data_IF_409973579249
#
_entry.id   IF_409973579249
#
_cell.length_a   1.000
_cell.length_b   1.000
_cell.length_c   1.000
_cell.angle_alpha   90.00
_cell.angle_beta   90.00
_cell.angle_gamma   90.00
#
_symmetry.space_group_name_H-M   'P 1'
#
loop_
_entity.id
_entity.type
_entity.pdbx_description
1 polymer ?
#
# COMPACT_ATOMS: atom_id res chain seq x y z
N UNK A 1 18.53 11.31 44.23
CA UNK A 1 18.94 11.88 43.08
C UNK A 1 20.09 12.96 43.25
N UNK A 2 20.54 13.21 42.27
CA UNK A 2 21.69 14.99 42.50
C UNK A 2 20.78 15.23 41.70
N UNK A 3 19.44 15.92 41.97
CA UNK A 3 19.46 17.37 40.83
C UNK A 3 20.02 18.63 40.69
N UNK A 4 21.08 19.25 42.17
CA UNK A 4 22.04 20.07 41.65
C UNK A 4 23.08 19.22 40.62
N UNK A 5 23.49 18.38 40.48
CA UNK A 5 24.62 17.89 39.37
C UNK A 5 23.95 18.06 38.27
N UNK A 6 23.09 17.43 38.27
CA UNK A 6 22.11 17.47 36.55
C UNK A 6 22.08 18.97 36.36
N UNK A 7 21.79 19.76 37.15
CA UNK A 7 21.17 21.62 36.57
C UNK A 7 22.58 21.89 36.27
N UNK A 8 23.66 21.61 37.16
CA UNK A 8 25.07 22.23 36.50
C UNK A 8 25.34 21.71 35.22
N UNK A 9 25.40 20.31 35.09
CA UNK A 9 25.71 19.96 34.07
C UNK A 9 24.89 20.59 32.41
N UNK A 10 23.61 20.56 32.60
CA UNK A 10 22.70 20.79 31.42
C UNK A 10 22.70 23.01 31.79
N UNK A 11 23.24 23.67 32.65
CA UNK A 11 23.23 24.66 32.68
C UNK A 11 25.04 24.65 31.58
N UNK A 12 25.69 24.15 31.99
CA UNK A 12 27.19 24.16 31.47
C UNK A 12 27.12 24.08 30.08
N UNK A 13 26.36 22.67 29.62
CA UNK A 13 25.80 22.67 28.01
C UNK A 13 25.24 23.55 27.41
N UNK A 14 24.33 23.98 28.09
CA UNK A 14 23.02 25.21 27.30
C UNK A 14 23.84 27.00 27.38
N UNK A 15 24.47 27.14 28.41
CA UNK A 15 25.00 28.24 28.50
C UNK A 15 24.12 29.24 29.27
N UNK A 16 23.03 28.41 30.25
CA UNK A 16 22.22 28.97 31.00
C UNK A 16 22.44 29.38 32.61
N UNK A 17 21.62 30.12 32.84
CA UNK A 17 21.88 30.07 34.89
C UNK A 17 21.69 28.85 35.63
N UNK A 18 22.10 28.04 36.20
CA UNK A 18 21.92 26.79 37.00
C UNK A 18 20.56 27.10 37.52
N UNK A 19 20.66 28.11 38.60
CA UNK A 19 19.48 27.86 38.92
C UNK A 19 18.31 28.41 38.34
N UNK A 20 17.92 29.04 37.53
CA UNK A 20 16.82 28.33 36.67
C UNK A 20 16.28 27.70 35.94
N UNK A 21 17.69 26.80 35.21
CA UNK A 21 17.40 25.31 34.97
C UNK A 21 17.20 24.56 35.81
N UNK A 22 17.97 24.56 37.31
CA UNK A 22 17.75 23.64 38.68
C UNK A 22 16.08 23.83 38.64
N UNK A 23 15.01 24.63 39.34
CA UNK A 23 14.11 25.07 39.42
C UNK A 23 13.15 24.39 38.25
N UNK A 24 13.97 24.62 36.70
CA UNK A 24 12.97 24.05 35.62
C UNK A 24 12.89 22.61 36.17
N UNK A 25 13.82 21.87 36.22
CA UNK A 25 13.77 20.39 36.32
C UNK A 25 13.32 19.83 38.00
N UNK A 26 13.47 20.89 38.91
CA UNK A 26 12.46 20.67 39.90
C UNK A 26 10.89 20.53 39.49
N UNK A 27 10.06 21.35 38.77
CA UNK A 27 8.89 21.40 38.77
C UNK A 27 8.45 19.99 37.82
N UNK A 28 9.33 19.71 36.66
CA UNK A 28 8.83 18.69 35.77
C UNK A 28 9.10 17.57 36.74
N UNK A 29 9.81 17.51 37.71
CA UNK A 29 9.91 16.27 38.64
C UNK A 29 9.07 15.94 39.47
N UNK A 30 8.61 17.43 39.88
CA UNK A 30 7.23 17.37 41.00
C UNK A 30 5.89 16.67 40.44
N UNK A 31 6.16 17.26 38.52
CA UNK A 31 4.66 16.37 37.73
C UNK A 31 5.08 15.17 37.80
N UNK A 32 5.93 14.30 38.29
CA UNK A 32 6.41 12.85 38.09
C UNK A 32 6.93 12.63 37.12
N UNK A 33 7.37 13.59 35.92
CA UNK A 33 8.43 13.31 34.66
C UNK A 33 9.29 12.39 35.07
N UNK A 34 9.49 11.66 34.54
CA UNK A 34 11.12 10.83 34.77
C UNK A 34 12.37 11.73 34.31
N UNK A 35 13.04 11.77 34.75
CA UNK A 35 14.51 12.66 35.02
C UNK A 35 15.19 12.40 33.73
N UNK A 36 14.99 11.62 32.76
CA UNK A 36 15.80 12.24 31.56
C UNK A 36 14.84 12.54 30.43
N UNK A 37 13.73 12.36 30.78
CA UNK A 37 12.39 13.58 30.15
C UNK A 37 12.47 14.86 30.59
N UNK A 38 12.80 15.15 31.63
CA UNK A 38 12.76 16.17 32.41
C UNK A 38 14.19 17.07 31.75
N UNK A 39 15.25 16.40 31.41
CA UNK A 39 16.32 16.87 30.95
C UNK A 39 16.46 17.37 29.40
N UNK A 40 15.28 16.20 28.92
CA UNK A 40 15.28 16.63 27.41
C UNK A 40 14.10 17.68 27.28
N UNK A 41 13.09 18.33 27.93
CA UNK A 41 12.67 19.95 28.13
C UNK A 41 13.05 20.66 28.50
N UNK A 42 14.01 20.32 28.80
CA UNK A 42 14.66 21.41 30.12
C UNK A 42 16.11 21.76 28.72
N UNK A 43 16.60 20.81 28.00
CA UNK A 43 17.02 21.16 27.05
C UNK A 43 16.31 21.66 25.80
N UNK A 44 15.31 21.24 25.53
CA UNK A 44 14.36 21.85 24.64
C UNK A 44 14.28 23.15 24.86
N UNK A 45 13.60 23.79 26.10
CA UNK A 45 12.97 25.06 26.37
C UNK A 45 14.25 25.88 26.25
N UNK A 46 15.66 25.65 26.63
CA UNK A 46 16.34 26.36 26.64
C UNK A 46 17.90 26.55 25.76
N UNK A 47 17.73 25.13 24.80
CA UNK A 47 18.43 24.77 23.63
C UNK A 47 18.03 25.94 22.55
N UNK A 48 16.87 26.35 22.19
CA UNK A 48 16.00 26.84 21.26
C UNK A 48 16.78 28.89 21.17
N UNK A 49 17.69 29.13 22.01
CA UNK A 49 17.92 30.32 22.42
C UNK A 49 19.32 31.00 22.14
N UNK A 50 19.77 30.50 21.43
CA UNK A 50 21.45 30.91 21.73
C UNK A 50 22.41 30.43 20.04
N UNK A 51 22.00 31.26 19.48
CA UNK A 51 22.91 31.16 18.31
C UNK A 51 22.27 32.08 17.35
N UNK A 52 23.04 33.32 17.32
CA UNK A 52 22.56 34.20 16.05
C UNK A 52 22.26 34.08 14.93
N UNK A 53 21.61 34.63 14.22
CA UNK A 53 21.00 34.66 12.59
C UNK A 53 22.18 34.27 11.73
N UNK A 54 22.17 32.68 11.72
CA UNK A 54 22.25 32.07 10.71
C UNK A 54 21.11 30.75 10.59
N UNK A 55 20.53 31.11 9.32
CA UNK A 55 19.73 30.57 8.79
C UNK A 55 19.84 28.71 8.93
N UNK A 56 18.97 27.92 9.27
CA UNK A 56 19.51 26.66 9.04
C UNK A 56 20.36 26.04 7.68
N UNK A 57 21.45 26.28 7.85
CA UNK A 57 21.87 25.27 6.76
C UNK A 57 21.06 24.54 5.70
N UNK A 58 21.14 24.43 4.64
CA UNK A 58 19.96 23.91 3.81
C UNK A 58 20.68 22.40 3.62
N UNK A 59 19.93 21.18 3.95
CA UNK A 59 20.86 19.77 3.53
C UNK A 59 20.38 19.56 2.32
N UNK A 60 21.08 18.67 1.77
CA UNK A 60 20.40 17.71 0.78
C UNK A 60 19.68 16.48 0.97
N UNK A 61 18.40 16.46 0.05
CA UNK A 61 17.34 15.17 0.61
C UNK A 61 18.07 14.07 1.15
N UNK A 62 19.09 13.44 0.01
CA UNK A 62 19.96 12.07 0.75
C UNK A 62 20.35 12.44 1.68
N UNK A 63 20.59 12.98 2.50
CA UNK A 63 21.61 12.89 3.82
C UNK A 63 21.17 13.47 5.04
N UNK A 64 19.34 13.33 4.81
CA UNK A 64 18.10 13.57 5.75
C UNK A 64 17.92 12.02 6.18
N UNK A 65 17.83 11.90 7.69
CA UNK A 65 17.42 10.70 8.44
C UNK A 65 16.64 10.68 9.15
N UNK A 66 15.81 9.67 9.56
CA UNK A 66 14.75 10.05 10.53
C UNK A 66 15.44 11.09 11.79
N UNK A 67 16.51 10.57 12.29
CA UNK A 67 17.03 11.26 13.63
C UNK A 67 17.56 12.92 13.63
N UNK A 68 17.37 13.37 11.64
CA UNK A 68 17.75 14.65 11.56
C UNK A 68 17.26 15.84 12.18
N UNK A 69 16.31 15.97 12.97
CA UNK A 69 15.64 17.05 14.06
C UNK A 69 14.89 17.79 13.04
N UNK A 70 15.12 19.22 12.78
CA UNK A 70 14.63 20.22 12.34
C UNK A 70 15.68 20.55 11.33
N UNK A 71 15.38 20.54 9.68
CA UNK A 71 16.06 20.30 8.83
C UNK A 71 15.52 22.02 8.12
N UNK A 72 16.67 22.71 6.92
CA UNK A 72 16.10 23.52 6.04
C UNK A 72 16.54 22.52 4.88
N UNK A 73 15.46 22.29 3.96
CA UNK A 73 15.60 21.96 2.10
C UNK A 73 15.24 23.22 0.95
N UNK A 74 15.92 23.18 0.10
CA UNK A 74 15.20 23.32 -1.22
C UNK A 74 15.38 22.99 -2.28
N UNK A 75 14.24 22.65 -2.77
CA UNK A 75 13.05 21.90 -3.52
C UNK A 75 12.75 21.87 -4.60
N UNK A 76 12.67 21.20 -5.45
CA UNK A 76 11.23 21.11 -6.23
C UNK A 76 10.17 20.46 -6.02
N UNK A 77 9.14 20.57 -5.79
CA UNK A 77 8.06 20.67 -5.46
C UNK A 77 6.88 19.44 -6.69
N UNK A 78 7.14 17.99 -6.25
CA UNK A 78 6.89 16.98 -7.72
C UNK A 78 5.33 17.21 -7.62
N UNK A 79 4.56 16.62 -6.09
CA UNK A 79 3.31 16.73 -6.30
C UNK A 79 2.92 17.22 -5.15
N UNK A 80 1.54 17.63 -5.36
CA UNK A 80 0.60 18.09 -4.03
C UNK A 80 -0.79 17.25 -3.95
N UNK A 81 -0.66 16.46 -3.06
CA UNK A 81 -2.60 15.96 -3.04
C UNK A 81 -2.55 16.38 -1.53
N UNK A 82 -4.16 16.39 -1.74
CA UNK A 82 -4.67 16.82 -0.61
C UNK A 82 -5.97 16.11 0.03
N UNK A 83 -6.09 16.21 1.49
CA UNK A 83 -6.96 14.77 2.28
C UNK A 83 -7.40 15.35 3.45
N UNK A 84 -8.32 15.01 4.00
CA UNK A 84 -9.06 15.82 5.29
C UNK A 84 -8.89 14.29 6.09
N UNK A 85 -8.45 15.05 7.30
CA UNK A 85 -8.15 14.72 8.22
C UNK A 85 -8.74 14.89 9.61
N UNK A 86 -9.58 14.25 10.62
CA UNK A 86 -9.71 14.68 11.94
C UNK A 86 -8.75 14.46 12.93
N UNK A 87 -8.39 15.86 13.06
CA UNK A 87 -7.41 16.60 13.77
C UNK A 87 -8.19 16.67 15.32
N UNK A 88 -7.84 16.79 16.95
CA UNK A 88 -8.39 17.13 17.41
C UNK A 88 -9.92 17.24 18.05
N UNK A 89 -11.26 16.73 17.17
CA UNK A 89 -12.05 17.00 16.71
C UNK A 89 -12.51 17.37 15.33
N UNK A 90 -11.88 18.43 15.24
CA UNK A 90 -12.47 19.06 14.07
C UNK A 90 -11.56 18.26 12.70
N UNK A 91 -12.08 18.88 11.19
CA UNK A 91 -11.62 18.23 10.34
C UNK A 91 -10.61 19.40 9.70
N UNK A 92 -9.52 18.58 9.46
CA UNK A 92 -8.23 19.36 8.67
C UNK A 92 -8.10 19.06 7.71
N UNK A 93 -7.74 20.07 6.56
CA UNK A 93 -7.38 19.71 5.20
C UNK A 93 -5.55 19.80 5.44
N UNK A 94 -5.13 18.56 5.28
CA UNK A 94 -3.82 18.99 4.99
C UNK A 94 -3.17 18.74 3.47
N UNK A 95 -2.06 19.16 3.49
CA UNK A 95 -1.43 18.63 1.95
C UNK A 95 -0.33 17.74 2.11
N UNK A 96 0.03 16.86 1.18
CA UNK A 96 1.37 15.59 1.51
C UNK A 96 1.46 15.60 -0.26
N UNK A 97 2.68 15.09 -0.22
CA UNK A 97 3.28 15.09 -1.78
C UNK A 97 4.95 14.80 -1.52
N UNK A 98 5.52 15.40 -2.69
CA UNK A 98 6.64 15.10 -2.79
C UNK A 98 7.70 16.19 -3.25
N UNK A 99 9.03 16.10 -2.01
CA UNK A 99 9.72 17.23 -3.11
C UNK A 99 11.05 16.37 -3.00
N UNK A 100 11.78 17.09 -4.42
CA UNK A 100 12.96 16.66 -4.79
C UNK A 100 14.35 17.74 -4.98
N UNK A 101 15.51 17.38 -5.08
CA UNK A 101 16.79 17.91 -5.17
C UNK A 101 17.09 17.23 -6.12
N UNK A 102 18.77 17.43 -6.54
CA UNK A 102 19.38 16.91 -7.43
C UNK A 102 19.81 15.34 -6.70
N UNK A 103 19.86 15.38 -5.38
CA UNK A 103 20.38 13.75 -4.51
C UNK A 103 19.21 13.39 -4.59
N UNK A 104 17.58 13.29 -4.70
CA UNK A 104 16.73 12.78 -4.10
C UNK A 104 15.69 13.29 -3.98
N UNK A 105 14.71 12.43 -3.45
CA UNK A 105 13.60 12.87 -3.31
C UNK A 105 12.80 12.52 -1.47
N UNK A 106 11.91 13.08 -1.39
CA UNK A 106 11.46 13.43 0.12
C UNK A 106 9.78 13.47 0.33
N UNK A 107 9.15 12.68 0.77
CA UNK A 107 7.48 12.55 0.88
C UNK A 107 8.06 14.14 2.17
N UNK A 108 6.47 14.28 2.27
CA UNK A 108 6.24 15.78 3.13
C UNK A 108 4.81 15.72 3.58
N UNK A 109 4.53 16.32 4.81
CA UNK A 109 3.09 16.49 5.01
C UNK A 109 3.24 17.87 5.53
N UNK A 110 2.05 18.73 5.17
CA UNK A 110 2.20 20.15 5.51
C UNK A 110 0.80 20.52 6.02
N UNK A 111 0.72 20.77 7.11
CA UNK A 111 -0.47 20.91 8.04
C UNK A 111 -1.38 22.05 8.18
N UNK A 112 -0.98 22.69 6.94
CA UNK A 112 -1.74 24.05 6.09
C UNK A 112 -1.32 24.05 5.17
N UNK A 113 -1.86 25.08 4.48
CA UNK A 113 -1.69 25.77 3.05
C UNK A 113 -0.38 26.98 2.68
N UNK A 114 0.73 26.36 2.49
CA UNK A 114 1.61 27.17 2.28
C UNK A 114 1.64 27.88 0.87
N UNK A 115 0.99 27.57 -0.11
CA UNK A 115 0.48 27.82 -1.68
C UNK A 115 1.27 27.94 -2.82
N UNK A 116 2.07 26.67 -2.71
CA UNK A 116 3.07 26.15 -3.51
C UNK A 116 2.22 25.06 -4.40
N UNK A 117 2.42 24.76 -5.42
CA UNK A 117 1.95 24.12 -6.48
C UNK A 117 2.66 22.86 -7.37
N UNK A 118 2.80 22.04 -7.73
CA UNK A 118 3.91 20.81 -8.46
C UNK A 118 4.52 21.80 -9.21
N UNK A 119 5.93 21.64 -9.35
CA UNK A 119 6.09 22.40 -10.60
C UNK A 119 7.05 23.90 -9.39
N UNK A 120 6.61 24.04 -8.66
CA UNK A 120 7.39 25.41 -7.88
C UNK A 120 8.73 24.82 -7.45
N UNK A 121 9.36 25.93 -7.21
CA UNK A 121 10.60 26.12 -6.47
C UNK A 121 10.81 26.43 -5.40
N UNK A 122 10.66 25.72 -4.10
CA UNK A 122 10.63 25.89 -2.59
C UNK A 122 12.22 25.88 -1.94
N UNK A 123 11.94 26.97 -0.89
CA UNK A 123 12.89 26.57 0.27
C UNK A 123 12.22 26.26 1.53
N UNK A 124 11.99 25.22 1.70
CA UNK A 124 11.27 24.58 2.81
C UNK A 124 12.41 25.08 4.53
N UNK A 125 11.98 25.79 5.15
CA UNK A 125 12.66 26.06 7.03
C UNK A 125 12.05 25.83 8.33
N UNK A 126 12.79 25.08 8.75
CA UNK A 126 12.44 24.38 9.86
C UNK A 126 11.15 23.89 10.07
N UNK A 127 11.47 22.44 8.89
CA UNK A 127 10.63 21.34 8.58
C UNK A 127 11.14 20.54 9.79
N UNK A 128 9.63 20.14 10.51
CA UNK A 128 10.50 18.58 11.31
C UNK A 128 10.59 17.19 10.41
N UNK A 129 11.77 16.36 10.92
CA UNK A 129 11.73 14.86 10.17
C UNK A 129 11.18 13.95 11.09
N UNK A 130 10.49 13.57 10.77
CA UNK A 130 9.82 12.49 11.42
C UNK A 130 10.35 10.74 10.38
N UNK A 131 9.81 9.86 11.22
CA UNK A 131 9.81 8.30 10.34
C UNK A 131 8.61 8.02 9.77
N UNK A 132 7.86 7.38 8.91
CA UNK A 132 6.97 7.06 8.72
C UNK A 132 7.11 5.84 7.63
N UNK A 133 6.88 5.19 7.69
CA UNK A 133 7.42 3.05 6.91
C UNK A 133 8.59 3.00 6.80
N UNK A 134 9.13 3.27 8.35
CA UNK A 134 10.90 3.10 8.11
C UNK A 134 11.62 4.63 7.20
N UNK A 135 10.81 5.31 6.33
CA UNK A 135 11.79 6.19 5.89
C UNK A 135 11.37 7.60 6.56
N UNK A 136 12.42 8.85 6.05
CA UNK A 136 12.55 9.82 6.54
C UNK A 136 11.36 10.89 5.64
N UNK A 137 10.07 11.64 6.40
CA UNK A 137 9.62 12.24 6.33
C UNK A 137 9.00 13.95 6.57
N UNK A 138 9.00 14.91 5.79
CA UNK A 138 9.14 16.33 6.05
C UNK A 138 7.72 16.64 6.77
N UNK A 139 7.67 17.20 8.38
CA UNK A 139 6.68 17.58 8.52
C UNK A 139 6.61 19.31 8.85
N UNK A 140 5.34 19.46 7.92
CA UNK A 140 5.54 21.19 8.08
C UNK A 140 4.20 21.68 8.72
N UNK A 141 4.93 22.18 9.86
CA UNK A 141 3.27 22.70 10.89
C UNK A 141 4.07 24.49 10.98
N UNK A 142 2.89 25.06 12.41
CA UNK A 142 3.05 26.29 12.38
C UNK A 142 4.39 26.84 12.32
N UNK A 143 4.89 26.47 12.57
CA UNK A 143 6.72 26.59 12.92
C UNK A 143 7.46 26.71 11.74
N UNK A 144 7.17 25.89 10.79
CA UNK A 144 7.95 25.74 9.33
C UNK A 144 7.43 27.21 8.39
N UNK A 145 8.65 27.34 7.63
CA UNK A 145 8.74 28.19 6.54
C UNK A 145 8.49 28.40 5.58
N UNK A 146 8.44 28.41 4.43
CA UNK A 146 7.99 28.50 2.90
C UNK A 146 8.42 29.49 2.15
N UNK A 147 8.94 29.56 1.27
CA UNK A 147 9.68 30.43 0.52
C UNK A 147 9.59 30.26 -0.59
N UNK A 148 9.10 30.61 -1.56
CA UNK A 148 9.03 30.61 -3.32
C UNK A 148 10.56 30.98 -4.05
N UNK A 149 11.06 30.17 -4.59
CA UNK A 149 12.36 30.64 -5.22
C UNK A 149 11.77 31.13 -6.59
N UNK A 150 12.40 32.05 -7.12
CA UNK A 150 12.68 32.86 -8.17
C UNK A 150 13.56 31.76 -9.20
N UNK A 151 13.89 30.95 -9.34
CA UNK A 151 15.26 29.93 -10.16
C UNK A 151 14.46 28.99 -10.20
N UNK A 152 14.08 28.21 -10.94
CA UNK A 152 13.79 26.68 -11.13
C UNK A 152 14.91 26.24 -10.75
N UNK A 153 14.91 25.14 -9.67
CA UNK A 153 15.73 23.87 -9.71
C UNK A 153 15.71 22.75 -10.57
N UNK A 154 16.41 22.27 -11.34
CA UNK A 154 16.09 21.00 -12.24
C UNK A 154 16.39 19.96 -11.01
N UNK A 155 15.55 18.90 -11.32
CA UNK A 155 15.56 17.44 -10.82
C UNK A 155 15.19 16.59 -12.24
N UNK A 156 15.96 15.62 -11.91
CA UNK A 156 15.28 14.18 -12.63
C UNK A 156 14.19 13.50 -12.40
N UNK A 157 13.43 13.77 -11.65
CA UNK A 157 12.33 13.54 -11.43
C UNK A 157 10.64 14.46 -12.24
N UNK A 158 10.10 13.21 -12.77
CA UNK A 158 8.78 13.91 -13.26
C UNK A 158 7.58 14.90 -12.13
N UNK A 159 7.34 16.02 -12.42
CA UNK A 159 6.58 17.38 -12.07
C UNK A 159 5.11 16.78 -12.26
N UNK A 160 3.87 16.95 -11.31
CA UNK A 160 2.38 16.67 -11.85
C UNK A 160 2.42 15.31 -11.39
N UNK A 161 3.10 14.44 -11.01
CA UNK A 161 3.06 12.60 -10.15
C UNK A 161 2.50 11.97 -11.47
N UNK A 162 2.46 12.61 -12.59
CA UNK A 162 1.92 11.54 -13.77
C UNK A 162 2.35 9.70 -13.10
N UNK A 163 1.88 9.02 -13.69
CA UNK A 163 2.08 7.77 -13.03
C UNK A 163 1.46 6.70 -13.68
N UNK A 164 2.14 5.28 -14.75
CA UNK A 164 1.09 4.04 -14.80
C UNK A 164 0.49 3.90 -13.64
N UNK A 165 -0.38 3.00 -14.09
CA UNK A 165 -0.86 1.74 -12.78
C UNK A 165 0.15 1.21 -11.78
N UNK A 166 1.04 0.14 -13.04
CA UNK A 166 1.89 0.01 -12.53
C UNK A 166 2.70 0.13 -11.34
N UNK A 167 3.25 1.26 -11.78
CA UNK A 167 4.04 1.93 -11.31
C UNK A 167 3.55 2.68 -9.61
N UNK A 168 2.11 2.66 -9.70
CA UNK A 168 1.95 3.31 -8.46
C UNK A 168 2.13 2.04 -7.02
N UNK A 169 2.56 2.51 -5.69
CA UNK A 169 2.81 1.84 -4.86
C UNK A 169 2.06 2.52 -3.75
N UNK A 170 1.75 1.49 -2.67
CA UNK A 170 0.56 1.97 -1.39
C UNK A 170 1.77 3.18 -0.63
N UNK A 171 0.99 3.97 -0.54
CA UNK A 171 1.49 5.42 0.13
C UNK A 171 1.23 6.55 -1.13
N UNK A 172 1.32 6.60 -2.44
CA UNK A 172 1.39 7.62 -2.50
C UNK A 172 0.18 8.53 -2.91
N UNK A 173 0.47 9.73 -3.28
CA UNK A 173 -0.21 10.67 -2.89
C UNK A 173 0.12 12.08 -3.75
N UNK A 174 -0.90 12.31 -4.29
CA UNK A 174 -1.05 13.47 -5.41
C UNK A 174 -0.89 12.83 -6.44
N UNK A 175 -1.12 11.80 -7.13
CA UNK A 175 -0.84 11.17 -8.24
C UNK A 175 -1.67 11.79 -9.20
N UNK A 176 -1.45 11.09 -10.58
CA UNK A 176 -2.72 11.69 -11.63
C UNK A 176 -2.22 10.39 -12.48
N UNK A 177 -3.32 10.25 -12.65
CA UNK A 177 -3.19 8.69 -13.10
C UNK A 177 -4.34 8.93 -14.95
N UNK A 178 -3.86 7.89 -15.65
CA UNK A 178 -5.11 7.86 -16.72
C UNK A 178 -5.58 6.61 -17.06
N UNK A 179 -6.84 6.59 -16.67
CA UNK A 179 -6.98 4.69 -16.74
C UNK A 179 -8.57 5.07 -17.02
N UNK A 180 -8.50 3.58 -17.51
CA UNK A 180 -10.64 2.95 -18.09
C UNK A 180 -10.65 2.19 -16.98
N UNK A 181 -12.01 2.88 -16.71
CA UNK A 181 -13.26 1.84 -15.65
C UNK A 181 -13.64 0.55 -16.12
N UNK A 182 -12.95 -0.52 -15.93
CA UNK A 182 -13.07 -1.53 -16.17
C UNK A 182 -14.49 -2.30 -15.75
N UNK A 183 -14.57 -2.17 -14.69
CA UNK A 183 -16.07 -2.61 -13.59
C UNK A 183 -16.23 -2.02 -12.28
N UNK A 184 -16.94 -1.82 -12.39
CA UNK A 184 -17.99 -0.43 -11.43
C UNK A 184 -19.54 -1.26 -10.41
N UNK A 185 -19.37 -0.78 -9.55
CA UNK A 185 -20.29 -1.43 -8.57
C UNK A 185 -20.68 -0.30 -7.77
N UNK A 186 -21.71 -0.20 -7.30
CA UNK A 186 -22.15 1.70 -6.05
C UNK A 186 -22.55 0.01 -4.86
N UNK A 187 -22.10 1.13 -3.57
CA UNK A 187 -22.22 0.75 -2.70
C UNK A 187 -22.95 1.61 -2.15
N UNK A 188 -23.68 1.04 -1.32
CA UNK A 188 -23.99 2.24 0.25
C UNK A 188 -23.40 1.24 1.27
N UNK A 189 -22.35 2.41 2.14
CA UNK A 189 -21.56 1.87 3.60
C UNK A 189 -21.89 2.83 4.23
N UNK A 190 -22.35 2.28 5.64
CA UNK A 190 -22.57 3.26 7.10
C UNK A 190 -20.71 3.69 7.30
N UNK A 191 -21.26 5.25 7.19
CA UNK A 191 -20.16 5.37 7.38
C UNK A 191 -20.01 6.23 8.82
N UNK A 192 -18.90 7.38 8.79
CA UNK A 192 -19.26 7.57 10.43
C UNK A 192 -20.34 9.01 10.94
N UNK A 193 -20.66 9.43 9.42
CA UNK A 193 -21.19 10.54 9.27
C UNK A 193 -23.05 10.19 8.97
N UNK A 194 -23.24 9.29 8.70
CA UNK A 194 -24.19 7.95 8.53
C UNK A 194 -24.47 7.54 6.58
N UNK A 195 -25.13 6.71 5.98
CA UNK A 195 -25.04 6.32 4.94
C UNK A 195 -24.57 6.65 3.87
N UNK A 196 -23.49 6.13 3.12
CA UNK A 196 -23.04 7.19 2.02
C UNK A 196 -22.96 6.08 1.21
N UNK A 197 -23.10 6.52 -0.32
CA UNK A 197 -22.95 6.02 -1.57
C UNK A 197 -21.21 6.47 -1.97
N UNK A 198 -20.91 5.47 -2.50
CA UNK A 198 -19.19 4.97 -3.01
C UNK A 198 -19.31 4.68 -4.54
N UNK A 199 -18.80 4.62 -5.29
CA UNK A 199 -18.59 3.78 -5.86
C UNK A 199 -17.14 2.95 -6.02
N UNK A 200 -17.16 1.83 -6.44
CA UNK A 200 -15.84 0.86 -6.35
C UNK A 200 -16.21 -0.13 -7.50
N UNK A 201 -14.94 -0.73 -7.84
CA UNK A 201 -14.13 -1.24 -9.08
C UNK A 201 -13.11 -1.50 -9.53
N UNK A 202 -12.51 -1.69 -10.79
CA UNK A 202 -11.13 -1.95 -11.47
C UNK A 202 -11.26 -0.73 -12.24
N UNK A 203 -10.00 0.20 -12.47
CA UNK A 203 -9.83 0.67 -13.44
C UNK A 203 -8.34 -0.44 -14.33
N UNK A 204 -7.92 0.32 -15.47
CA UNK A 204 -7.42 -0.43 -16.36
C UNK A 204 -6.18 0.87 -17.10
N UNK A 205 -4.91 0.72 -17.28
CA UNK A 205 -4.10 1.03 -18.32
C UNK A 205 -3.48 0.50 -19.17
N UNK A 206 -2.75 0.76 -20.31
CA UNK A 206 -1.72 -0.70 -20.63
C UNK A 206 -0.74 -1.46 -19.87
N UNK A 207 -0.32 -1.02 -18.59
CA UNK A 207 0.76 -1.49 -18.00
C UNK A 207 -0.45 -2.39 -16.86
N UNK A 208 -1.06 -2.14 -15.91
CA UNK A 208 -1.79 -3.00 -14.92
C UNK A 208 -3.46 -2.27 -14.87
N UNK A 209 -3.72 -3.40 -14.12
CA UNK A 209 -5.30 -3.08 -13.83
C UNK A 209 -4.81 -3.02 -11.74
N UNK A 210 -5.63 -2.14 -11.48
CA UNK A 210 -5.84 -1.61 -9.73
C UNK A 210 -7.59 -1.82 -9.40
N UNK A 211 -7.53 -2.08 -8.04
CA UNK A 211 -8.64 -1.76 -7.71
C UNK A 211 -9.04 -0.24 -7.47
N UNK A 212 -9.95 0.44 -7.74
CA UNK A 212 -10.52 1.76 -6.90
C UNK A 212 -11.29 1.97 -5.99
N UNK A 213 -11.94 2.83 -5.33
CA UNK A 213 -13.06 3.81 -4.53
C UNK A 213 -13.01 4.78 -4.79
N UNK A 214 -14.05 4.72 -5.47
CA UNK A 214 -14.16 6.72 -5.49
C UNK A 214 -15.71 6.78 -4.40
N UNK A 215 -14.79 8.47 -3.56
CA UNK A 215 -15.62 8.48 -2.29
C UNK A 215 -17.16 9.06 -2.39
N UNK A 216 -17.38 10.10 -3.38
CA UNK A 216 -17.69 10.97 -3.53
C UNK A 216 -18.90 10.20 -4.78
N UNK A 217 -18.58 8.65 -5.23
CA UNK A 217 -20.09 8.52 -6.49
C UNK A 217 -20.15 8.84 -7.71
N UNK A 218 -19.34 10.11 -7.82
CA UNK A 218 -18.98 10.79 -9.08
C UNK A 218 -19.85 10.29 -10.13
N UNK A 219 -20.27 10.69 -11.25
CA UNK A 219 -21.21 11.10 -12.32
C UNK A 219 -20.91 10.57 -13.66
N UNK A 220 -19.46 11.09 -13.22
CA UNK A 220 -18.42 10.96 -14.48
C UNK A 220 -17.89 9.69 -14.62
N UNK A 221 -17.70 8.72 -13.55
CA UNK A 221 -17.16 7.59 -13.21
C UNK A 221 -18.29 6.55 -13.09
N UNK A 222 -18.40 6.24 -14.68
CA UNK A 222 -18.97 5.04 -14.94
C UNK A 222 -18.34 3.65 -15.60
N UNK A 223 -18.64 2.37 -15.92
CA UNK A 223 -18.00 1.84 -16.60
C UNK A 223 -17.74 1.74 -18.17
N UNK A 224 -16.55 1.64 -18.55
CA UNK A 224 -16.67 2.24 -19.65
C UNK A 224 -15.45 3.69 -20.23
N UNK A 225 -15.78 4.56 -19.14
CA UNK A 225 -15.13 5.86 -18.95
C UNK A 225 -13.95 5.93 -19.15
N UNK A 226 -13.10 6.50 -19.96
CA UNK A 226 -11.20 6.50 -19.98
C UNK A 226 -11.89 8.28 -19.61
N UNK A 227 -10.46 8.47 -17.98
CA UNK A 227 -10.60 9.27 -17.31
C UNK A 227 -9.07 9.92 -17.00
N UNK A 228 -8.68 10.74 -16.76
CA UNK A 228 -7.44 11.48 -16.36
C UNK A 228 -8.03 11.61 -15.22
N UNK A 229 -7.11 10.98 -14.17
CA UNK A 229 -7.85 11.63 -12.29
C UNK A 229 -6.81 11.76 -11.88
N UNK A 230 -6.82 13.22 -11.55
CA UNK A 230 -5.80 13.73 -10.85
C UNK A 230 -5.95 14.28 -8.94
N UNK A 231 -4.92 13.90 -8.55
CA UNK A 231 -5.34 14.00 -6.69
C UNK A 231 -5.75 12.78 -6.26
N UNK A 232 -4.96 11.88 -6.90
CA UNK A 232 -5.28 10.55 -6.36
C UNK A 232 -4.55 9.77 -4.81
N UNK A 233 -4.88 9.14 -3.78
CA UNK A 233 -4.62 8.30 -2.77
C UNK A 233 -4.30 7.06 -3.10
N UNK A 234 -3.02 6.39 -2.80
CA UNK A 234 -2.77 4.80 -3.15
C UNK A 234 -2.79 4.25 -2.15
N UNK A 235 -3.67 3.20 -1.41
CA UNK A 235 -3.93 2.63 -0.16
C UNK A 235 -3.35 0.99 -0.45
N UNK A 236 -2.56 0.70 0.14
CA UNK A 236 -2.97 -1.06 0.27
C UNK A 236 -4.11 -1.70 0.69
N UNK A 237 -4.69 -2.80 -0.14
CA UNK A 237 -6.20 -3.32 0.05
C UNK A 237 -5.38 -4.65 0.23
N UNK A 238 -5.71 -5.89 1.02
CA UNK A 238 -5.26 -7.17 0.98
C UNK A 238 -4.18 -7.73 -0.43
N UNK A 239 -2.31 -6.34 0.47
CA UNK A 239 -1.60 -7.02 -0.24
C UNK A 239 -1.82 -6.18 -1.24
N UNK A 240 -2.45 -5.54 -2.10
CA UNK A 240 -2.47 -4.92 -3.55
C UNK A 240 -2.66 -3.07 -3.70
N UNK A 241 -2.02 -2.28 -4.68
CA UNK A 241 -1.91 -0.67 -4.37
C UNK A 241 -3.36 -0.65 -4.85
N UNK A 242 -4.23 0.19 -3.93
CA UNK A 242 -5.63 0.73 -4.41
C UNK A 242 -6.18 1.97 -4.37
N UNK A 243 -6.62 2.38 -5.47
CA UNK A 243 -6.68 3.78 -6.01
C UNK A 243 -7.84 4.14 -5.37
N UNK A 244 -7.30 5.78 -4.30
CA UNK A 244 -8.76 6.13 -4.08
C UNK A 244 -8.67 7.74 -4.01
N UNK A 245 -9.97 8.21 -4.98
CA UNK A 245 -10.76 9.38 -5.28
C UNK A 245 -11.46 9.69 -3.95
N UNK A 246 -10.60 10.81 -4.07
CA UNK A 246 -11.30 12.12 -2.17
C UNK A 246 -11.96 12.90 -2.68
N UNK A 247 -12.32 13.62 -2.21
CA UNK A 247 -13.39 14.87 -2.51
C UNK A 247 -12.15 15.77 -3.06
N UNK A 248 -11.50 15.49 -3.15
CA UNK A 248 -10.57 16.50 -3.71
C UNK A 248 -9.46 16.48 -5.11
N UNK A 249 -10.06 14.70 -5.17
CA UNK A 249 -9.61 13.98 -7.05
C UNK A 249 -10.85 14.79 -8.00
N UNK A 250 -9.77 15.33 -9.06
CA UNK A 250 -10.83 15.96 -10.12
C UNK A 250 -10.66 15.12 -11.25
N UNK A 251 -11.60 15.38 -11.98
CA UNK A 251 -11.51 13.72 -12.96
C UNK A 251 -11.94 14.46 -14.52
N UNK A 252 -11.44 14.11 -15.41
CA UNK A 252 -11.59 14.86 -16.84
C UNK A 252 -11.68 13.46 -17.43
N UNK A 253 -12.38 14.04 -18.86
CA UNK A 253 -12.01 12.87 -20.01
C UNK A 253 -10.71 13.02 -20.39
N UNK A 254 -10.46 11.21 -20.75
CA UNK A 254 -8.84 10.67 -21.40
C UNK A 254 -9.01 10.11 -22.27
N UNK A 255 -8.03 10.09 -23.26
CA UNK A 255 -8.21 8.79 -24.21
C UNK A 255 -7.23 7.53 -23.28
N UNK A 256 -7.38 6.64 -23.28
CA UNK A 256 -6.97 5.43 -22.60
C UNK A 256 -6.94 4.00 -23.46
N UNK A 257 -5.46 3.85 -23.67
CA UNK A 257 -5.69 1.95 -24.25
C UNK A 257 -5.44 1.17 -23.51
N UNK A 258 -6.29 0.11 -22.56
CA UNK A 258 -5.80 -1.10 -21.53
C UNK A 258 -5.63 -2.10 -22.26
N UNK A 259 -4.69 -3.21 -22.13
CA UNK A 259 -4.56 -4.25 -22.38
C UNK A 259 -5.75 -4.99 -22.04
N UNK A 260 -5.77 -6.11 -22.68
CA UNK A 260 -7.28 -6.91 -22.60
C UNK A 260 -6.53 -8.59 -21.71
N UNK A 261 -4.94 -8.35 -22.10
CA UNK A 261 -4.15 -8.99 -21.76
C UNK A 261 -3.48 -8.92 -20.01
N UNK A 262 -3.27 -10.20 -18.84
CA UNK A 262 -2.96 -10.03 -17.65
C UNK A 262 -1.50 -9.59 -17.96
N UNK A 263 -0.55 -8.31 -17.14
CA UNK A 263 0.68 -8.82 -17.16
C UNK A 263 1.31 -9.99 -16.64
N UNK A 264 2.26 -10.49 -17.57
CA UNK A 264 2.69 -12.09 -17.07
C UNK A 264 4.09 -11.82 -16.57
N UNK A 265 4.14 -12.46 -14.83
CA UNK A 265 4.67 -11.76 -13.96
C UNK A 265 5.77 -13.14 -13.29
N UNK A 266 6.99 -13.17 -13.16
CA UNK A 266 7.67 -14.22 -11.90
C UNK A 266 6.79 -14.08 -10.49
N UNK A 267 6.68 -15.37 -10.33
CA UNK A 267 6.09 -15.20 -8.87
C UNK A 267 6.93 -14.01 -7.61
N UNK A 268 8.29 -14.92 -8.14
CA UNK A 268 9.02 -14.11 -7.21
C UNK A 268 9.19 -12.56 -7.31
N UNK A 269 8.80 -12.22 -8.23
CA UNK A 269 9.08 -10.29 -8.68
C UNK A 269 7.56 -9.86 -8.11
N UNK A 270 6.48 -10.65 -8.25
CA UNK A 270 5.00 -10.24 -7.89
C UNK A 270 5.16 -10.36 -6.30
N UNK A 271 6.17 -11.40 -5.79
CA UNK A 271 6.48 -11.24 -4.09
C UNK A 271 7.36 -10.21 -3.90
N UNK A 272 8.29 -10.16 -4.01
CA UNK A 272 8.99 -8.33 -4.06
C UNK A 272 8.15 -7.53 -3.96
N UNK A 273 7.05 -7.53 -4.99
CA UNK A 273 6.45 -5.99 -5.02
C UNK A 273 5.40 -6.08 -3.96
N UNK A 274 5.21 -7.02 -3.02
CA UNK A 274 4.00 -6.95 -1.76
C UNK A 274 2.50 -7.51 -2.44
N UNK A 275 2.77 -7.71 -4.12
CA UNK A 275 1.55 -8.01 -4.53
C UNK A 275 0.80 -7.67 -5.42
N UNK A 276 0.17 -8.27 -6.04
CA UNK A 276 -0.28 -7.56 -8.08
C UNK A 276 -1.88 -7.87 -8.27
N UNK A 277 -2.64 -7.29 -8.34
CA UNK A 277 -3.56 -7.33 -8.79
C UNK A 277 -3.75 -7.54 -10.64
N UNK A 278 -3.76 -8.91 -10.74
CA UNK A 278 -4.68 -9.39 -12.04
C UNK A 278 -3.69 -9.05 -13.56
N UNK A 279 -2.68 -9.95 -12.64
CA UNK A 279 -1.31 -10.68 -13.06
C UNK A 279 -1.63 -12.20 -13.84
N UNK A 280 -0.92 -12.88 -14.70
CA UNK A 280 -0.56 -13.82 -15.18
C UNK A 280 0.97 -14.39 -14.58
N UNK A 281 0.69 -15.79 -14.27
CA UNK A 281 1.58 -16.76 -13.24
C UNK A 281 1.38 -17.97 -14.07
N UNK A 282 3.08 -17.83 -14.57
CA UNK A 282 3.22 -19.58 -15.50
C UNK A 282 4.01 -20.55 -14.17
N UNK A 283 3.58 -21.39 -13.84
CA UNK A 283 3.96 -22.67 -12.46
C UNK A 283 3.57 -23.83 -12.68
N UNK A 284 4.81 -25.00 -12.24
CA UNK A 284 4.29 -26.18 -12.06
C UNK A 284 3.80 -26.52 -10.68
N UNK A 285 2.46 -26.91 -10.78
CA UNK A 285 1.71 -27.40 -9.50
C UNK A 285 2.50 -28.88 -8.80
N UNK A 286 3.37 -28.24 -7.72
CA UNK A 286 3.83 -29.36 -7.03
C UNK A 286 3.21 -29.99 -6.11
N UNK A 287 2.21 -29.40 -5.60
CA UNK A 287 1.45 -29.91 -4.48
C UNK A 287 -0.05 -29.22 -4.51
N UNK A 288 -1.12 -30.09 -3.91
CA UNK A 288 -2.44 -29.87 -3.76
C UNK A 288 -2.43 -30.07 -1.91
N UNK A 289 -2.65 -28.72 -1.95
CA UNK A 289 -2.63 -28.70 -0.01
C UNK A 289 -3.51 -29.31 0.86
N UNK A 290 -3.95 -29.78 1.97
CA UNK A 290 -4.71 -30.09 2.85
C UNK A 290 -6.00 -28.89 3.20
N UNK A 291 -7.47 -29.22 3.09
CA UNK A 291 -8.76 -28.34 2.71
C UNK A 291 -8.49 -28.16 1.34
N UNK A 292 -8.53 -28.42 0.52
CA UNK A 292 -8.43 -28.81 -0.69
C UNK A 292 -9.77 -29.73 -0.92
N UNK A 293 -10.48 -29.87 -2.11
CA UNK A 293 -11.83 -30.54 -2.53
C UNK A 293 -12.88 -30.20 -1.72
N UNK A 294 -14.06 -30.77 -1.15
CA UNK A 294 -15.14 -30.72 -0.70
C UNK A 294 -14.70 -29.97 0.77
N UNK A 295 -15.10 -28.96 1.11
CA UNK A 295 -15.03 -27.87 2.13
C UNK A 295 -16.70 -27.30 2.34
N UNK A 296 -16.48 -27.03 3.56
CA UNK A 296 -18.14 -26.63 4.07
C UNK A 296 -17.84 -24.80 4.14
N UNK A 297 -18.75 -24.11 4.17
CA UNK A 297 -18.92 -22.87 4.46
C UNK A 297 -20.00 -22.47 5.26
N UNK A 298 -19.46 -20.93 6.19
CA UNK A 298 -20.78 -20.63 7.09
C UNK A 298 -21.59 -19.97 5.83
N UNK A 299 -23.07 -20.47 5.74
CA UNK A 299 -24.03 -19.31 4.89
C UNK A 299 -24.25 -18.13 5.58
N UNK A 300 -23.54 -17.42 6.65
CA UNK A 300 -24.02 -16.44 6.70
C UNK A 300 -22.78 -15.39 6.39
N UNK A 301 -21.69 -15.71 6.45
CA UNK A 301 -20.61 -15.30 5.92
C UNK A 301 -19.69 -15.98 5.09
N UNK A 302 -19.73 -16.60 4.30
CA UNK A 302 -18.75 -17.31 3.55
C UNK A 302 -17.45 -18.43 3.82
N UNK A 303 -17.32 -18.15 4.90
CA UNK A 303 -16.23 -18.52 6.01
C UNK A 303 -15.98 -19.91 6.18
N UNK A 304 -14.70 -20.80 6.37
CA UNK A 304 -14.76 -21.75 6.34
C UNK A 304 -15.63 -22.34 7.84
N UNK A 305 -16.06 -23.55 7.44
CA UNK A 305 -16.70 -24.21 9.31
C UNK A 305 -15.79 -25.50 9.26
N UNK A 306 -15.35 -25.33 10.54
CA UNK A 306 -14.31 -26.62 10.80
C UNK A 306 -15.02 -27.33 12.23
N UNK A 307 -15.51 -28.30 11.92
CA UNK A 307 -16.32 -29.03 13.20
C UNK A 307 -17.49 -28.55 13.16
N UNK A 308 -18.36 -28.41 12.07
CA UNK A 308 -19.60 -27.31 12.84
C UNK A 308 -19.77 -25.95 13.00
N UNK A 309 -18.35 -25.42 13.16
CA UNK A 309 -18.06 -24.07 13.96
C UNK A 309 -17.57 -23.29 12.76
N UNK A 310 -18.14 -21.85 12.68
CA UNK A 310 -17.81 -20.66 11.97
C UNK A 310 -16.90 -19.90 13.59
N UNK A 311 -15.64 -19.19 12.93
CA UNK A 311 -15.12 -18.31 13.66
C UNK A 311 -16.05 -17.68 14.03
N UNK A 312 -16.54 -16.78 13.15
CA UNK A 312 -17.24 -15.42 13.32
C UNK A 312 -18.68 -15.53 13.83
N UNK A 313 -19.74 -16.70 13.78
CA UNK A 313 -20.97 -16.85 13.62
C UNK A 313 -21.30 -18.39 14.93
N UNK A 314 -20.41 -18.91 15.41
CA UNK A 314 -20.10 -20.28 16.32
C UNK A 314 -20.72 -21.21 15.61
N UNK A 315 -21.66 -22.22 16.25
CA UNK A 315 -22.46 -23.40 15.52
C UNK A 315 -23.16 -22.91 14.51
N UNK A 316 -23.05 -23.54 13.23
CA UNK A 316 -23.91 -22.97 12.53
C UNK A 316 -23.65 -24.93 11.70
N UNK A 317 -24.94 -24.36 10.51
CA UNK A 317 -25.27 -25.79 9.57
C UNK A 317 -24.81 -25.34 8.19
N UNK A 318 -23.59 -25.98 8.24
CA UNK A 318 -22.66 -25.81 6.73
C UNK A 318 -23.10 -26.07 5.42
N UNK A 319 -22.99 -24.83 4.69
CA UNK A 319 -23.00 -25.66 2.91
C UNK A 319 -21.92 -26.24 2.84
N UNK A 320 -21.95 -26.80 1.52
CA UNK A 320 -21.21 -27.95 1.44
C UNK A 320 -20.89 -26.61 -0.08
N UNK A 321 -19.05 -26.76 -0.02
CA UNK A 321 -18.41 -26.13 -1.36
C UNK A 321 -17.44 -26.71 -1.73
N UNK A 322 -16.60 -26.34 -2.87
CA UNK A 322 -15.21 -26.80 -3.44
C UNK A 322 -14.88 -25.76 -3.59
N UNK A 323 -12.86 -26.50 -3.12
CA UNK A 323 -12.31 -25.51 -3.47
C UNK A 323 -10.65 -26.28 -3.44
N UNK A 324 -9.65 -25.53 -4.57
CA UNK A 324 -8.68 -26.14 -4.24
C UNK A 324 -7.65 -24.82 -3.82
N UNK A 325 -6.62 -25.79 -3.36
CA UNK A 325 -5.23 -24.52 -3.09
C UNK A 325 -4.05 -25.72 -3.28
N UNK A 326 -3.59 -24.54 -4.76
CA UNK A 326 -2.32 -25.31 -5.27
C UNK A 326 -1.00 -25.14 -4.96
N UNK A 327 -0.06 -25.00 -5.07
CA UNK A 327 1.46 -24.96 -4.49
C UNK A 327 1.96 -24.39 -6.50
N UNK A 328 2.02 -23.77 -6.86
CA UNK A 328 2.60 -23.16 -7.83
C UNK A 328 4.21 -22.88 -7.99
N UNK A 329 5.15 -23.14 -8.50
CA UNK A 329 6.20 -23.02 -8.52
C UNK A 329 6.97 -22.82 -9.74
N UNK A 330 7.64 -21.05 -10.37
CA UNK A 330 8.15 -20.60 -11.68
C UNK A 330 8.99 -21.16 -11.80
N UNK A 331 9.90 -21.63 -10.37
CA UNK A 331 11.76 -21.13 -10.44
C UNK A 331 12.33 -20.33 -9.51
N UNK A 332 11.23 -18.90 -9.47
CA UNK A 332 11.57 -17.98 -8.56
C UNK A 332 11.33 -18.05 -7.22
N UNK A 333 10.36 -18.48 -7.18
CA UNK A 333 9.68 -18.54 -5.94
C UNK A 333 8.20 -19.48 -6.01
N UNK A 334 7.61 -19.63 -4.73
CA UNK A 334 5.98 -20.22 -4.87
C UNK A 334 4.73 -19.69 -4.30
N UNK A 335 3.92 -20.00 -4.64
CA UNK A 335 2.35 -19.25 -4.48
C UNK A 335 1.86 -20.22 -4.28
N UNK A 336 0.37 -19.89 -3.48
CA UNK A 336 -0.66 -20.85 -3.15
C UNK A 336 -1.42 -20.49 -3.94
N UNK A 337 -1.81 -21.15 -4.90
CA UNK A 337 -3.13 -21.03 -6.34
C UNK A 337 -4.68 -21.33 -5.42
N UNK A 338 -5.57 -20.23 -4.88
CA UNK A 338 -6.82 -20.46 -5.10
C UNK A 338 -7.34 -20.39 -5.35
N UNK A 339 -8.50 -21.63 -5.99
CA UNK A 339 -9.43 -21.96 -6.96
C UNK A 339 -10.55 -22.01 -6.49
N UNK A 340 -11.75 -21.39 -6.76
CA UNK A 340 -12.86 -21.32 -6.11
C UNK A 340 -14.09 -22.15 -6.71
N UNK A 341 -15.40 -23.01 -6.92
CA UNK A 341 -15.87 -23.69 -6.92
C UNK A 341 -15.71 -23.72 -8.30
N UNK A 342 -16.03 -22.81 -8.72
CA UNK A 342 -16.43 -22.67 -10.55
C UNK A 342 -14.97 -23.12 -11.39
N UNK A 343 -13.73 -22.36 -10.87
CA UNK A 343 -12.36 -23.40 -11.05
C UNK A 343 -12.58 -24.72 -10.72
N UNK A 344 -12.91 -25.07 -9.53
CA UNK A 344 -12.49 -26.44 -9.31
C UNK A 344 -13.30 -27.43 -9.78
N UNK A 345 -14.51 -27.29 -9.77
CA UNK A 345 -15.72 -27.83 -10.91
C UNK A 345 -14.94 -28.04 -12.22
N UNK A 346 -14.39 -27.28 -13.39
CA UNK A 346 -13.89 -27.26 -14.07
C UNK A 346 -12.41 -28.39 -13.90
N UNK A 347 -11.62 -28.14 -13.26
CA UNK A 347 -10.71 -29.17 -13.21
C UNK A 347 -10.87 -30.42 -12.53
N UNK A 348 -11.83 -30.77 -11.52
CA UNK A 348 -12.51 -31.96 -11.38
C UNK A 348 -13.05 -32.53 -12.74
N UNK A 349 -13.78 -31.72 -13.72
CA UNK A 349 -14.75 -32.09 -14.65
C UNK A 349 -16.34 -32.50 -14.41
N UNK A 350 -16.27 -32.02 -12.80
CA UNK A 350 -17.73 -32.80 -12.55
C UNK A 350 -17.94 -31.66 -11.71
N UNK A 351 -19.64 -31.59 -11.34
CA UNK A 351 -20.54 -30.57 -10.37
C UNK A 351 -19.82 -31.09 -8.92
N UNK A 352 -20.20 -29.56 -7.88
CA UNK A 352 -20.32 -29.60 -6.56
C UNK A 352 -21.31 -31.17 -6.31
N UNK A 353 -22.40 -31.79 -7.56
CA UNK A 353 -23.23 -32.95 -6.86
C UNK A 353 -22.46 -33.93 -7.15
N UNK A 354 -21.73 -34.40 -8.12
CA UNK A 354 -21.10 -35.25 -8.37
C UNK A 354 -19.61 -35.60 -7.85
N UNK A 355 -19.00 -34.36 -7.35
CA UNK A 355 -17.75 -34.73 -5.93
C UNK A 355 -18.95 -35.37 -4.47
N UNK A 356 -20.26 -34.98 -4.42
CA UNK A 356 -20.56 -35.01 -2.99
C UNK A 356 -21.00 -36.98 -3.22
N UNK A 357 -20.93 -37.45 -4.40
CA UNK A 357 -21.90 -38.72 -4.43
C UNK A 357 -20.40 -39.28 -4.63
N UNK A 358 -19.08 -39.23 -5.57
CA UNK A 358 -17.86 -39.71 -5.31
C UNK A 358 -17.77 -39.81 -4.00
N UNK A 359 -17.69 -39.02 -3.03
CA UNK A 359 -17.20 -39.50 -1.91
C UNK A 359 -17.75 -39.79 -0.67
N UNK A 360 -19.39 -39.95 -1.11
CA UNK A 360 -20.33 -40.88 -0.42
C UNK A 360 -20.14 -42.33 -0.80
N UNK A 361 -19.79 -42.51 -1.95
CA UNK A 361 -19.92 -44.04 -2.77
C UNK A 361 -18.17 -44.48 -2.30
N UNK A 362 -17.11 -43.51 -2.32
CA UNK A 362 -15.81 -43.85 -1.17
C UNK A 362 -15.85 -44.04 -0.11
N UNK A 363 -16.84 -43.41 0.70
CA UNK A 363 -16.84 -43.04 2.47
C UNK A 363 -15.83 -42.27 2.56
N UNK A 364 -15.47 -41.56 1.84
CA UNK A 364 -13.92 -40.74 2.31
C UNK A 364 -14.57 -39.37 1.38
N UNK A 365 -14.80 -38.26 2.24
CA UNK A 365 -13.95 -36.79 1.64
C UNK A 365 -13.41 -36.34 0.78
N UNK A 366 -12.23 -37.06 1.01
CA UNK A 366 -10.93 -36.58 0.70
C UNK A 366 -10.76 -37.31 -0.91
N UNK A 367 -11.26 -38.12 -1.33
CA UNK A 367 -11.14 -38.97 -2.81
C UNK A 367 -11.16 -37.65 -3.57
N UNK A 368 -12.19 -36.44 -3.30
CA UNK A 368 -12.21 -35.45 -3.99
C UNK A 368 -11.05 -35.06 -4.20
N UNK A 369 -10.35 -34.59 -3.25
CA UNK A 369 -9.12 -33.79 -3.54
C UNK A 369 -7.71 -34.54 -3.87
N UNK A 370 -8.26 -36.42 -3.62
CA UNK A 370 -7.19 -36.98 -4.03
C UNK A 370 -7.22 -37.05 -5.73
N UNK A 371 -8.14 -37.01 -6.04
CA UNK A 371 -8.80 -36.81 -7.62
C UNK A 371 -8.09 -35.80 -8.05
N UNK A 372 -8.24 -34.94 -7.63
CA UNK A 372 -7.71 -33.48 -8.24
C UNK A 372 -6.08 -33.25 -8.19
N UNK A 373 -5.69 -33.77 -6.92
CA UNK A 373 -4.09 -34.16 -7.04
C UNK A 373 -3.84 -34.67 -8.29
N UNK A 374 -3.91 -36.00 -8.69
CA UNK A 374 -3.81 -36.57 -9.70
C UNK A 374 -3.91 -35.94 -10.72
N UNK A 375 -4.40 -35.30 -10.86
CA UNK A 375 -4.87 -34.39 -12.30
C UNK A 375 -4.02 -32.88 -12.44
N UNK A 376 -3.40 -32.41 -11.46
CA UNK A 376 -3.22 -31.41 -11.36
C UNK A 376 -1.27 -31.69 -10.88
N UNK A 377 -0.85 -31.88 -10.16
CA UNK A 377 0.38 -32.62 -9.58
C UNK A 377 1.62 -32.76 -11.11
N UNK A 378 2.42 -32.04 -10.89
CA UNK A 378 3.56 -32.64 -12.00
C UNK A 378 3.40 -31.94 -13.09
N UNK A 379 2.00 -30.77 -13.47
CA UNK A 379 1.86 -29.90 -14.43
C UNK A 379 2.14 -28.62 -14.73
N UNK A 380 2.43 -27.98 -15.82
CA UNK A 380 2.40 -26.53 -15.81
C UNK A 380 1.24 -25.93 -16.03
N UNK A 381 0.77 -24.99 -15.34
CA UNK A 381 -0.33 -23.99 -16.02
C UNK A 381 0.12 -22.69 -15.80
N UNK A 382 -1.34 -22.32 -16.56
CA UNK A 382 -0.87 -20.54 -16.51
C UNK A 382 -2.28 -20.05 -15.31
N UNK A 383 -1.85 -19.48 -14.90
CA UNK A 383 -2.68 -18.96 -13.53
C UNK A 383 -2.88 -17.00 -14.03
N UNK A 384 -4.28 -16.95 -13.70
CA UNK A 384 -4.52 -15.39 -13.56
C UNK A 384 -5.09 -15.58 -12.53
N UNK A 385 -4.83 -13.85 -11.95
CA UNK A 385 -5.52 -13.97 -10.66
C UNK A 385 -4.67 -12.77 -9.69
N UNK A 386 -5.21 -12.53 -8.63
CA UNK A 386 -5.02 -11.22 -7.78
C UNK A 386 -3.79 -11.82 -6.65
N UNK A 387 -2.70 -12.02 -6.96
CA UNK A 387 -1.32 -12.02 -6.13
C UNK A 387 -1.51 -11.30 -4.87
N UNK A 388 -1.95 -11.62 -3.44
CA UNK A 388 -1.01 -10.91 -2.35
C UNK A 388 -0.57 -11.74 -1.61
N UNK A 389 0.41 -11.04 -0.58
CA UNK A 389 1.56 -11.79 -0.15
C UNK A 389 1.20 -11.28 1.84
N UNK A 390 1.36 -11.91 2.43
CA UNK A 390 1.24 -11.82 3.76
C UNK A 390 1.82 -12.56 4.66
N UNK A 391 1.94 -12.88 6.13
CA UNK A 391 3.14 -13.25 6.76
C UNK A 391 3.03 -15.23 6.89
N UNK A 392 2.04 -15.15 6.36
CA UNK A 392 2.19 -17.03 6.00
C UNK A 392 2.79 -17.21 4.31
N UNK A 393 2.45 -16.17 3.79
CA UNK A 393 3.11 -16.59 2.47
C UNK A 393 2.44 -15.78 1.05
N UNK A 394 2.91 -16.00 0.07
CA UNK A 394 2.11 -15.71 -0.83
C UNK A 394 0.96 -16.23 -1.29
N UNK A 395 -0.04 -15.53 -1.85
CA UNK A 395 -1.22 -16.28 -2.41
C UNK A 395 -2.09 -15.92 -3.39
N UNK A 396 -2.42 -16.89 -4.82
CA UNK A 396 -3.52 -16.03 -5.91
C UNK A 396 -4.12 -16.56 -6.17
N UNK A 397 -5.48 -15.68 -5.83
CA UNK A 397 -7.03 -15.52 -6.05
C UNK A 397 -7.22 -15.83 -7.27
N UNK A 398 -7.48 -17.16 -7.47
CA UNK A 398 -7.00 -17.86 -9.49
C UNK A 398 -8.71 -17.21 -9.64
N UNK A 399 -9.00 -16.04 -11.01
CA UNK A 399 -9.77 -16.21 -12.36
C UNK A 399 -9.99 -16.71 -12.85
N UNK A 400 -8.52 -17.29 -13.34
CA UNK A 400 -8.17 -18.36 -14.54
C UNK A 400 -7.18 -19.23 -14.06
N UNK A 401 -7.45 -20.24 -14.71
CA UNK A 401 -6.58 -21.85 -14.52
C UNK A 401 -6.69 -22.53 -15.79
N UNK A 402 -5.80 -22.19 -16.10
CA UNK A 402 -5.79 -23.29 -17.74
C UNK A 402 -3.92 -24.21 -17.97
N UNK A 403 -4.11 -25.40 -18.17
CA UNK A 403 -3.35 -26.08 -19.10
C UNK A 403 -1.95 -25.00 -19.61
N UNK A 404 -1.02 -25.10 -19.37
CA UNK A 404 0.25 -24.48 -20.53
C UNK A 404 0.05 -24.77 -21.42
N UNK A 405 0.08 -24.67 -22.68
CA UNK A 405 0.72 -24.95 -24.28
C UNK A 405 1.79 -24.68 -24.23
N UNK A 406 2.54 -23.50 -23.73
CA UNK A 406 3.85 -23.35 -24.06
C UNK A 406 4.70 -24.15 -24.47
N UNK A 407 5.63 -24.80 -25.39
CA UNK A 407 6.75 -25.64 -25.41
C UNK A 407 8.00 -24.66 -24.27
N UNK A 408 8.18 -25.79 -23.50
CA UNK A 408 9.62 -25.59 -22.89
C UNK A 408 10.93 -25.55 -23.43
N UNK A 409 11.34 -26.19 -24.39
CA UNK A 409 12.07 -26.11 -25.35
C UNK A 409 12.35 -24.95 -25.70
N UNK A 410 11.24 -24.27 -26.63
CA UNK A 410 11.36 -22.68 -27.11
C UNK A 410 11.87 -21.86 -26.15
N UNK A 411 10.86 -21.99 -24.94
CA UNK A 411 11.24 -20.91 -23.97
C UNK A 411 12.43 -21.16 -23.36
N UNK A 412 12.96 -22.16 -23.30
CA UNK A 412 14.74 -22.29 -22.54
C UNK A 412 15.74 -21.73 -24.12
N UNK A 413 15.08 -21.61 -25.11
CA UNK A 413 16.02 -21.41 -26.05
C UNK A 413 15.90 -19.93 -25.79
N UNK A 414 15.02 -19.37 -25.84
CA UNK A 414 14.25 -17.78 -25.78
C UNK A 414 15.26 -17.01 -24.57
N UNK A 415 15.30 -17.75 -23.39
CA UNK A 415 15.91 -17.23 -21.82
C UNK A 415 17.93 -17.24 -21.91
N UNK A 416 17.90 -18.41 -22.97
CA UNK A 416 19.24 -18.38 -23.24
C UNK A 416 20.08 -17.51 -24.22
N UNK A 417 19.44 -16.93 -25.09
CA UNK A 417 19.27 -15.91 -25.83
C UNK A 417 19.71 -14.96 -25.06
N UNK A 418 18.85 -14.36 -23.76
CA UNK A 418 18.82 -13.34 -23.28
C UNK A 418 19.77 -13.11 -22.65
N UNK A 419 20.70 -14.13 -22.16
CA UNK A 419 21.88 -14.32 -21.44
C UNK A 419 23.01 -13.99 -22.06
N UNK A 420 22.86 -14.49 -23.22
CA UNK A 420 23.96 -14.37 -24.10
C UNK A 420 23.89 -12.85 -25.11
N UNK A 421 23.11 -11.94 -25.00
CA UNK A 421 22.46 -10.62 -24.97
C UNK A 421 23.44 -9.64 -24.34
#
# INVERSE_FOLDING_TARGET
MDIDAHAEELASALGEDTEEVKRDLENLLEYSVPIDEAKQSVRRKYGGGGGGDAAPSSVDIAEITPDSGNVTVTARVLTVGRRSIRYQGDDTVIREGELADETGTISYTAWQDFGFEAGDTVTVGNASVREWEGEPELNLGESSSVAMEGETLEVPYEIGGERDLVDLAAGDRGRTVEAKVLELEQRTIDGRDGETTIHSGVIGDETARLPFTDWQAREAVVEGAELRIEDVYVREFRGVPSVNLTEFTEVSPASVEVSDEAPRVSVGEAVTSGGMYDVEVLGNVLEVRDGSGLIERCPECGRLVQNGQCRSHGQVDPEDDLRVKAILDDGTATVTAILDRELTEEIYGGTLQDALEAARDAMSREVVADDIAETLVGREYRVRGHLSVDEYGANLDATEFEPSEDDPAARAADLLAEVDA
#
